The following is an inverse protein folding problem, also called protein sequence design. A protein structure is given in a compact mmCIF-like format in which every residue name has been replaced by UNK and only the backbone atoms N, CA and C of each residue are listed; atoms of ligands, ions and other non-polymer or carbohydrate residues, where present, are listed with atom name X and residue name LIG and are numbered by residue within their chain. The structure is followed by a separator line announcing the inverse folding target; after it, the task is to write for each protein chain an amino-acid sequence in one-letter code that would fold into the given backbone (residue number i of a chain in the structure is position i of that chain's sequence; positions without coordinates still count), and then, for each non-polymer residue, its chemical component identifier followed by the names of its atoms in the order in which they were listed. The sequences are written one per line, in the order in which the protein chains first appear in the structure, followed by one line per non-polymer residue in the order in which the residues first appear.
data_IF_388784773561
#
_entry.id   IF_388784773561
#
_cell.length_a   1.000
_cell.length_b   1.000
_cell.length_c   1.000
_cell.angle_alpha   90.00
_cell.angle_beta   90.00
_cell.angle_gamma   90.00
#
_symmetry.space_group_name_H-M   'P 1'
#
loop_
_entity.id
_entity.type
_entity.pdbx_description
1 polymer ?
#
# COMPACT_ATOMS: atom_id res chain seq x y z
N UNK A 1 45.19 4.60 8.85
CA UNK A 1 43.50 4.99 9.72
C UNK A 1 42.97 5.98 8.55
N UNK A 2 41.77 5.48 8.18
CA UNK A 2 41.37 6.47 6.71
C UNK A 2 40.34 6.25 7.57
N UNK A 3 39.93 7.80 8.00
CA UNK A 3 38.24 8.19 8.03
C UNK A 3 37.27 7.96 7.55
N UNK A 4 36.42 6.86 8.07
CA UNK A 4 35.74 6.39 7.82
C UNK A 4 34.34 7.64 7.46
N UNK A 5 33.71 7.90 6.37
CA UNK A 5 32.89 9.69 6.03
C UNK A 5 31.53 8.63 6.24
N UNK A 6 30.35 8.97 7.79
CA UNK A 6 29.55 8.45 7.96
C UNK A 6 28.54 9.05 6.70
N UNK A 7 27.67 8.19 6.61
CA UNK A 7 26.62 8.40 6.00
C UNK A 7 25.57 9.32 7.04
N UNK A 8 25.24 11.02 6.57
CA UNK A 8 24.36 11.44 7.00
C UNK A 8 22.97 10.67 7.07
N UNK A 9 22.44 9.67 7.80
CA UNK A 9 20.99 9.42 8.07
C UNK A 9 21.13 10.67 8.76
N UNK A 10 20.38 11.41 8.10
CA UNK A 10 19.32 12.89 9.01
C UNK A 10 18.75 12.37 9.67
N UNK A 11 18.84 12.84 10.94
CA UNK A 11 18.09 12.68 12.15
C UNK A 11 16.77 13.25 12.48
N UNK A 12 16.27 14.07 11.44
CA UNK A 12 15.34 15.10 11.23
C UNK A 12 14.04 14.64 9.92
N UNK A 13 14.23 13.40 9.60
CA UNK A 13 13.30 13.47 8.27
C UNK A 13 13.52 14.18 7.31
N UNK A 14 12.76 13.97 6.15
CA UNK A 14 13.24 14.83 4.83
C UNK A 14 12.76 16.12 4.76
N UNK A 15 13.87 16.69 4.09
CA UNK A 15 13.41 18.53 4.00
C UNK A 15 12.67 18.57 2.46
N UNK A 16 12.86 17.76 1.98
CA UNK A 16 12.01 18.07 0.63
C UNK A 16 11.45 16.44 0.21
N UNK A 17 10.02 16.83 0.02
CA UNK A 17 9.40 15.22 -0.43
C UNK A 17 8.76 15.56 -2.24
N UNK A 18 8.86 14.68 -3.15
CA UNK A 18 7.94 14.48 -4.34
C UNK A 18 6.96 14.15 -4.11
N UNK A 19 5.66 14.08 -4.65
CA UNK A 19 4.44 13.68 -4.42
C UNK A 19 3.68 13.40 -5.84
N UNK A 20 4.01 11.81 -6.41
CA UNK A 20 3.27 11.98 -7.66
C UNK A 20 1.89 11.45 -7.55
N UNK A 21 0.75 12.07 -7.83
CA UNK A 21 -0.50 11.66 -7.70
C UNK A 21 -0.95 12.23 -6.79
N UNK A 22 -2.46 12.99 -6.74
CA UNK A 22 -2.99 13.73 -5.75
C UNK A 22 -4.26 13.36 -5.12
N UNK A 23 -4.08 11.89 -4.72
CA UNK A 23 -5.78 11.54 -4.94
C UNK A 23 -5.89 11.09 -3.24
N UNK A 24 -6.59 10.29 -2.77
CA UNK A 24 -6.59 10.15 -0.95
C UNK A 24 -5.32 9.78 -0.32
N UNK A 25 -4.59 8.81 -1.19
CA UNK A 25 -2.97 8.63 -0.17
C UNK A 25 -2.02 9.80 -0.65
N UNK A 26 -1.90 10.04 -2.11
CA UNK A 26 -0.75 10.88 -1.79
C UNK A 26 -1.25 12.69 -1.76
N UNK A 27 -2.70 12.91 -1.71
CA UNK A 27 -2.95 14.41 -0.88
C UNK A 27 -2.69 14.16 0.89
N UNK A 28 -2.32 12.86 1.38
CA UNK A 28 -2.40 12.56 3.25
C UNK A 28 -0.90 12.65 2.95
N UNK A 29 -0.19 12.00 2.09
CA UNK A 29 1.13 12.20 2.39
C UNK A 29 1.91 13.42 2.22
N UNK A 30 1.01 14.16 0.98
CA UNK A 30 1.44 15.59 0.50
C UNK A 30 0.90 16.51 1.95
N UNK A 31 -0.17 16.21 2.36
CA UNK A 31 -0.75 16.91 3.65
C UNK A 31 0.14 16.82 4.88
N UNK A 32 0.76 15.56 5.42
CA UNK A 32 1.37 14.66 6.42
C UNK A 32 2.70 15.53 6.59
N UNK A 33 3.38 15.33 4.92
CA UNK A 33 4.77 16.41 4.91
C UNK A 33 4.20 17.84 5.39
N UNK A 34 3.42 18.42 4.32
CA UNK A 34 3.45 20.13 4.70
C UNK A 34 3.00 20.53 6.39
N UNK A 35 2.19 19.80 7.33
CA UNK A 35 1.97 19.87 8.33
C UNK A 35 3.23 19.62 9.12
N UNK A 36 4.18 18.37 8.74
CA UNK A 36 5.42 18.38 9.44
C UNK A 36 6.66 19.08 9.14
N UNK A 37 6.16 20.53 8.11
CA UNK A 37 7.33 21.53 7.65
C UNK A 37 8.29 21.00 6.52
N UNK A 38 8.02 19.58 6.18
CA UNK A 38 8.38 19.19 4.53
C UNK A 38 7.76 19.99 3.84
N UNK A 39 9.39 20.27 2.88
CA UNK A 39 8.79 21.34 1.17
C UNK A 39 8.24 20.14 0.38
N UNK A 40 6.76 20.37 -0.09
CA UNK A 40 6.21 19.34 -1.02
C UNK A 40 6.27 20.33 -2.11
N UNK A 41 7.09 18.89 -3.15
CA UNK A 41 6.52 19.42 -4.67
C UNK A 41 5.70 17.86 -5.13
N UNK A 42 4.65 18.28 -5.86
CA UNK A 42 3.33 17.40 -6.53
C UNK A 42 3.54 17.66 -7.94
N UNK A 43 2.75 16.53 -8.39
CA UNK A 43 2.35 16.33 -10.04
C UNK A 43 1.43 14.95 -10.01
N UNK A 44 0.26 16.21 -10.14
CA UNK A 44 -0.97 15.36 -11.01
C UNK A 44 -1.66 15.46 -12.06
N UNK A 45 -1.96 15.16 -12.92
CA UNK A 45 -2.81 14.89 -14.64
C UNK A 45 -3.61 15.93 -14.22
N UNK A 46 -4.62 16.09 -12.95
CA UNK A 46 -5.33 17.37 -12.99
C UNK A 46 -4.84 18.87 -12.76
N UNK A 47 -5.19 19.48 -13.57
CA UNK A 47 -4.68 21.07 -13.32
C UNK A 47 -5.61 21.55 -11.96
N UNK A 48 -6.82 20.90 -12.04
CA UNK A 48 -7.51 21.52 -10.71
C UNK A 48 -7.08 21.06 -9.44
N UNK A 49 -6.86 19.85 -9.39
CA UNK A 49 -6.09 19.01 -8.24
C UNK A 49 -4.79 19.77 -8.08
N UNK A 50 -4.39 20.12 -8.84
CA UNK A 50 -2.95 21.18 -8.72
C UNK A 50 -2.94 22.38 -8.07
N UNK A 51 -4.19 22.91 -8.37
CA UNK A 51 -4.70 24.14 -8.14
C UNK A 51 -5.23 24.12 -6.71
N UNK A 52 -5.90 23.56 -6.39
CA UNK A 52 -6.29 23.07 -5.64
C UNK A 52 -5.23 22.92 -4.00
N UNK A 53 -3.98 21.53 -4.21
CA UNK A 53 -3.20 21.62 -3.80
C UNK A 53 -2.12 22.52 -3.11
N UNK A 54 -2.07 23.60 -4.24
CA UNK A 54 -1.13 24.51 -4.31
C UNK A 54 -1.68 25.95 -3.41
N UNK A 55 -2.77 25.52 -2.94
CA UNK A 55 -3.47 26.72 -1.90
C UNK A 55 -2.71 26.94 -0.16
N UNK A 56 -2.27 25.77 0.06
CA UNK A 56 -1.46 25.53 1.31
C UNK A 56 -0.61 24.18 1.57
N UNK A 57 -0.67 23.08 1.02
CA UNK A 57 0.01 22.16 0.59
C UNK A 57 0.94 21.65 0.32
N UNK A 58 1.24 22.60 -1.31
CA UNK A 58 2.27 21.98 -2.35
C UNK A 58 2.61 23.14 -2.23
N UNK A 59 4.15 23.43 -2.48
CA UNK A 59 5.10 24.22 -2.78
C UNK A 59 5.36 24.82 -3.96
N UNK A 60 5.27 23.54 -4.95
CA UNK A 60 5.56 23.64 -6.42
C UNK A 60 5.23 22.62 -7.24
N UNK A 61 5.63 22.37 -8.09
CA UNK A 61 5.46 21.22 -8.96
C UNK A 61 6.86 20.09 -9.24
N UNK A 62 6.53 18.96 -9.18
CA UNK A 62 7.44 18.59 -9.46
C UNK A 62 7.87 17.89 -10.84
N UNK A 63 9.17 17.91 -11.11
CA UNK A 63 9.29 17.65 -12.80
C UNK A 63 10.35 17.28 -12.66
N UNK A 64 11.59 16.68 -14.12
CA UNK A 64 12.79 16.53 -14.28
C UNK A 64 13.92 17.54 -13.51
N UNK A 65 13.64 18.63 -13.22
CA UNK A 65 14.28 19.98 -13.05
C UNK A 65 14.35 20.03 -11.47
N UNK A 66 13.04 19.22 -11.03
CA UNK A 66 13.11 19.62 -9.46
C UNK A 66 12.95 18.32 -8.64
N UNK A 67 13.08 16.94 -8.46
CA UNK A 67 13.31 15.54 -8.19
C UNK A 67 14.23 15.67 -7.68
N UNK A 68 15.72 16.05 -8.16
CA UNK A 68 16.72 16.33 -7.29
C UNK A 68 17.06 16.97 -5.96
N UNK A 69 15.84 17.60 -6.30
CA UNK A 69 15.54 18.46 -4.38
C UNK A 69 15.04 17.87 -3.83
N UNK A 70 14.53 16.79 -4.16
CA UNK A 70 14.20 15.64 -3.11
C UNK A 70 14.59 14.59 -2.61
N UNK A 71 14.04 13.96 -1.57
CA UNK A 71 15.15 13.34 -0.39
C UNK A 71 14.32 12.32 -0.82
N UNK A 72 12.80 12.46 -0.81
CA UNK A 72 11.75 10.79 -0.87
C UNK A 72 11.04 11.35 -2.14
N UNK A 73 10.59 10.78 -3.16
CA UNK A 73 9.03 10.61 -3.84
C UNK A 73 8.36 9.27 -3.93
N UNK A 74 7.50 9.92 -3.78
CA UNK A 74 6.12 8.64 -3.30
C UNK A 74 5.33 8.96 -4.70
N UNK A 75 4.81 7.34 -5.44
CA UNK A 75 4.30 7.62 -6.40
C UNK A 75 2.62 7.04 -5.67
N UNK A 76 1.97 7.50 -5.78
CA UNK A 76 0.72 7.44 -5.12
C UNK A 76 -0.50 7.09 -6.38
N UNK A 77 0.00 6.56 -7.74
CA UNK A 77 -0.78 6.21 -8.57
C UNK A 77 -1.72 4.98 -8.73
N UNK A 78 -2.42 4.75 -9.67
CA UNK A 78 -2.82 2.95 -9.96
C UNK A 78 -1.30 2.49 -10.26
N UNK A 79 -1.50 1.36 -10.48
CA UNK A 79 0.05 0.44 -10.49
C UNK A 79 0.33 0.98 -11.91
N UNK A 80 -0.05 0.84 -13.18
CA UNK A 80 0.36 1.51 -14.22
C UNK A 80 1.00 3.25 -14.78
N UNK A 81 -0.04 3.74 -14.23
CA UNK A 81 0.22 5.10 -14.19
C UNK A 81 1.51 5.87 -13.50
N UNK A 82 2.09 4.72 -12.25
CA UNK A 82 2.99 4.70 -11.35
C UNK A 82 4.41 3.94 -12.11
N UNK A 83 4.12 2.79 -13.22
CA UNK A 83 5.13 2.62 -13.84
C UNK A 83 5.28 3.54 -15.38
N UNK A 84 4.47 4.07 -15.83
CA UNK A 84 4.72 5.05 -16.96
C UNK A 84 5.36 6.22 -16.51
N UNK A 85 5.27 6.47 -15.11
CA UNK A 85 5.55 7.82 -14.50
C UNK A 85 7.17 7.72 -14.44
N UNK A 86 7.23 6.59 -13.96
CA UNK A 86 9.16 5.85 -13.67
C UNK A 86 9.53 5.53 -14.97
N UNK A 87 9.43 5.29 -15.75
CA UNK A 87 9.74 5.16 -17.33
C UNK A 87 10.27 6.31 -18.18
N UNK A 88 9.08 7.11 -17.53
CA UNK A 88 8.94 8.50 -18.17
C UNK A 88 10.68 9.31 -17.76
N UNK A 89 10.67 9.44 -16.23
CA UNK A 89 11.45 10.07 -15.42
C UNK A 89 12.94 9.11 -15.25
N UNK A 90 13.20 8.45 -15.55
CA UNK A 90 14.07 7.13 -14.98
C UNK A 90 15.67 7.78 -15.33
N UNK A 91 15.73 8.70 -16.62
CA UNK A 91 16.94 8.97 -16.58
C UNK A 91 17.60 10.33 -15.85
N UNK A 92 16.26 11.32 -15.25
CA UNK A 92 16.36 12.21 -14.62
C UNK A 92 16.54 11.97 -13.04
N UNK A 93 15.89 10.87 -12.76
CA UNK A 93 16.03 10.11 -11.64
C UNK A 93 17.57 9.60 -11.39
N UNK A 94 18.17 9.43 -12.47
CA UNK A 94 19.25 9.06 -12.34
C UNK A 94 20.77 10.05 -12.31
N UNK A 95 20.11 11.16 -13.30
CA UNK A 95 20.94 12.14 -13.40
C UNK A 95 20.72 12.96 -11.73
N UNK A 96 20.29 12.45 -11.12
CA UNK A 96 19.93 13.03 -9.64
C UNK A 96 20.39 12.40 -8.55
N UNK A 97 20.79 11.25 -8.98
CA UNK A 97 21.71 10.12 -7.79
C UNK A 97 23.27 9.78 -8.23
N UNK A 98 23.77 9.97 -7.14
CA UNK A 98 25.59 9.72 -7.02
C UNK A 98 25.38 8.49 -5.67
N UNK A 99 25.36 7.05 -6.85
CA UNK A 99 25.37 5.63 -6.07
C UNK A 99 26.59 5.35 -5.17
N UNK A 100 27.53 5.97 -5.83
CA UNK A 100 29.19 5.30 -4.81
C UNK A 100 28.54 6.37 -3.14
N UNK A 101 28.25 7.47 -3.68
CA UNK A 101 27.76 8.02 -2.48
C UNK A 101 26.94 8.15 -1.64
N UNK A 102 25.67 7.16 -2.08
CA UNK A 102 24.39 6.71 -1.90
C UNK A 102 23.60 7.78 -1.32
N UNK A 103 23.63 8.42 -2.41
CA UNK A 103 22.93 10.09 -2.54
C UNK A 103 21.62 10.13 -3.11
N UNK A 104 21.08 10.69 -3.07
CA UNK A 104 19.48 10.70 -3.85
C UNK A 104 18.55 10.61 -3.52
N UNK A 105 17.13 11.30 -4.60
CA UNK A 105 15.83 10.93 -4.39
C UNK A 105 15.58 9.48 -3.82
N UNK A 106 15.08 9.05 -2.86
CA UNK A 106 14.14 7.42 -2.77
C UNK A 106 12.97 7.41 -3.30
N UNK A 107 12.84 6.80 -4.47
CA UNK A 107 11.84 6.44 -5.04
C UNK A 107 10.80 5.33 -3.97
N UNK A 108 9.92 5.79 -3.66
CA UNK A 108 8.71 4.77 -3.12
C UNK A 108 7.14 4.77 -3.93
N UNK A 109 6.75 3.61 -3.79
CA UNK A 109 5.36 3.48 -4.18
C UNK A 109 4.42 3.19 -3.18
N UNK A 110 2.72 3.56 -3.47
CA UNK A 110 2.14 2.90 -2.32
C UNK A 110 0.85 2.00 -2.79
N UNK A 111 0.86 1.44 -4.23
CA UNK A 111 -0.02 0.31 -4.89
C UNK A 111 -0.41 -0.47 -3.71
N UNK A 112 -1.37 -1.31 -4.08
CA UNK A 112 -2.17 -2.01 -3.23
C UNK A 112 -1.46 -3.34 -3.39
N UNK A 113 -0.62 -4.05 -4.29
CA UNK A 113 -0.13 -5.08 -5.10
C UNK A 113 1.23 -4.75 -5.38
N UNK A 114 2.43 -5.44 -4.74
CA UNK A 114 4.07 -5.15 -5.10
C UNK A 114 4.66 -5.65 -6.21
N UNK A 115 3.92 -7.37 -7.10
CA UNK A 115 4.76 -7.44 -7.82
C UNK A 115 4.94 -7.10 -9.24
N UNK A 116 3.66 -6.59 -9.79
CA UNK A 116 3.60 -5.77 -10.74
C UNK A 116 4.50 -4.58 -10.78
N UNK A 117 4.38 -3.71 -9.75
CA UNK A 117 5.14 -2.09 -9.79
C UNK A 117 6.43 -2.67 -9.22
N UNK A 118 6.52 -3.64 -8.12
CA UNK A 118 8.48 -3.53 -7.71
C UNK A 118 8.98 -4.50 -8.94
N UNK A 119 8.51 -5.61 -9.79
CA UNK A 119 9.07 -6.27 -11.02
C UNK A 119 9.62 -4.86 -11.59
N UNK A 120 9.07 -3.92 -12.46
CA UNK A 120 8.91 -3.06 -13.48
C UNK A 120 10.26 -2.04 -12.45
N UNK A 121 9.98 -1.08 -11.69
CA UNK A 121 10.59 -0.64 -10.87
C UNK A 121 11.82 -0.94 -10.34
N UNK A 122 12.11 -1.90 -10.27
CA UNK A 122 13.75 -2.87 -9.50
C UNK A 122 14.18 -2.91 -10.57
N UNK A 123 13.74 -3.23 -12.10
CA UNK A 123 14.84 -3.37 -13.13
C UNK A 123 15.04 -2.05 -13.78
N UNK A 124 13.99 -0.91 -13.79
CA UNK A 124 14.01 0.30 -14.48
C UNK A 124 15.31 0.80 -13.10
N UNK A 125 15.65 0.82 -12.01
CA UNK A 125 16.43 1.09 -10.74
C UNK A 125 17.63 0.49 -10.96
N UNK A 126 17.81 -0.26 -11.45
CA UNK A 126 18.60 -1.15 -11.90
C UNK A 126 19.55 -0.93 -13.21
N UNK A 127 19.14 -0.29 -14.06
CA UNK A 127 19.41 -0.13 -15.34
C UNK A 127 19.82 1.25 -15.54
N UNK A 128 19.07 2.18 -15.12
CA UNK A 128 19.25 3.70 -14.77
C UNK A 128 20.24 4.15 -13.50
N UNK A 129 20.37 3.37 -12.54
CA UNK A 129 21.02 3.82 -11.24
C UNK A 129 20.48 4.74 -10.75
N UNK A 130 19.27 4.71 -9.82
CA UNK A 130 18.21 5.14 -8.97
C UNK A 130 17.84 4.09 -7.93
N UNK A 131 17.21 4.78 -6.44
CA UNK A 131 16.97 4.05 -5.97
C UNK A 131 15.09 3.92 -5.64
N UNK A 132 15.14 2.71 -5.42
CA UNK A 132 12.88 2.48 -5.28
C UNK A 132 12.91 1.35 -4.53
N UNK A 133 12.00 1.84 -3.27
CA UNK A 133 11.84 0.75 -2.40
C UNK A 133 10.60 0.44 -2.45
N UNK A 134 9.58 -0.62 -2.62
CA UNK A 134 8.27 -1.11 -2.80
C UNK A 134 7.68 -0.15 -1.54
N UNK A 135 6.79 0.31 -1.53
CA UNK A 135 5.65 0.46 -0.40
C UNK A 135 4.09 0.26 0.17
N UNK A 136 3.50 -0.14 0.82
CA UNK A 136 2.49 -0.11 1.14
C UNK A 136 1.68 0.26 2.38
N UNK A 137 1.38 1.66 2.37
CA UNK A 137 0.43 2.02 3.63
C UNK A 137 -1.06 1.47 3.87
N UNK A 138 -1.17 0.49 5.16
CA UNK A 138 -1.93 -0.35 5.42
C UNK A 138 -2.94 0.47 5.44
N UNK A 139 -3.35 1.94 5.02
CA UNK A 139 -4.10 2.54 5.44
C UNK A 139 -5.25 3.30 4.30
N UNK A 140 -6.01 3.41 4.43
CA UNK A 140 -6.82 3.96 3.00
C UNK A 140 -9.05 4.41 3.88
N UNK A 141 -9.87 4.47 3.02
CA UNK A 141 -11.19 5.11 3.55
C UNK A 141 -11.80 4.55 1.91
N UNK A 142 -13.44 4.19 2.24
CA UNK A 142 -13.70 4.24 0.77
C UNK A 142 -14.13 5.48 -0.04
N UNK A 143 -13.66 6.62 0.68
CA UNK A 143 -13.66 7.97 -0.51
C UNK A 143 -12.40 7.94 -1.49
N UNK A 144 -12.10 8.62 -2.47
CA UNK A 144 -11.06 8.72 -3.29
C UNK A 144 -10.57 10.54 -3.38
N UNK A 145 -9.98 10.34 -3.81
CA UNK A 145 -9.13 12.35 -4.07
C UNK A 145 -8.93 13.23 -3.49
N UNK A 146 -8.31 14.33 -3.72
CA UNK A 146 -7.53 15.12 -3.22
C UNK A 146 -8.48 15.74 -2.25
N UNK A 147 -9.96 15.81 -2.00
CA UNK A 147 -10.65 16.36 -1.50
C UNK A 147 -10.58 16.01 0.01
N UNK A 148 -10.39 14.19 -0.27
CA UNK A 148 -10.97 13.35 1.36
C UNK A 148 -9.45 13.07 1.85
N UNK A 149 -8.14 13.92 1.17
CA UNK A 149 -7.32 13.52 2.13
C UNK A 149 -6.72 14.22 3.24
N UNK A 150 -6.15 13.62 4.34
CA UNK A 150 -5.90 13.97 5.71
C UNK A 150 -4.24 13.76 6.29
N UNK A 151 -3.81 14.82 6.93
CA UNK A 151 -2.73 14.81 7.13
C UNK A 151 -2.65 13.43 8.31
N UNK A 152 -3.35 13.07 9.23
CA UNK A 152 -3.50 12.12 9.70
C UNK A 152 -3.63 10.67 9.50
N UNK A 153 -4.29 10.29 8.12
CA UNK A 153 -4.40 9.24 7.74
C UNK A 153 -3.37 8.33 8.20
N UNK A 154 -2.28 8.21 8.05
CA UNK A 154 -1.03 7.21 8.14
C UNK A 154 -0.56 6.83 9.79
N UNK A 155 -1.57 7.55 10.72
CA UNK A 155 -1.11 7.50 12.34
C UNK A 155 -1.30 5.78 12.61
N UNK A 156 -0.08 5.92 12.85
CA UNK A 156 -0.56 4.53 13.86
C UNK A 156 -0.83 3.06 12.45
N UNK A 157 -0.60 3.13 11.36
CA UNK A 157 -0.99 2.54 10.62
C UNK A 157 0.37 1.65 10.24
N UNK A 158 0.21 0.20 9.59
CA UNK A 158 1.15 -0.49 9.54
C UNK A 158 1.72 0.19 7.97
N UNK A 159 2.91 -0.09 7.84
CA UNK A 159 3.83 0.42 6.63
C UNK A 159 4.22 -1.22 5.92
N UNK A 160 4.28 -1.77 4.87
CA UNK A 160 4.83 -3.04 4.64
C UNK A 160 6.44 -2.47 3.71
N UNK A 161 7.41 -2.90 3.66
CA UNK A 161 8.34 -2.17 2.42
C UNK A 161 8.77 -3.51 2.02
N UNK A 162 9.10 -3.29 0.86
CA UNK A 162 9.58 -4.37 -0.40
C UNK A 162 10.69 -3.50 -0.54
N UNK A 163 12.13 -3.96 -0.05
CA UNK A 163 13.29 -3.63 -0.38
C UNK A 163 13.90 -4.44 -2.23
N UNK A 164 14.64 -4.06 -2.69
CA UNK A 164 15.18 -4.02 -4.11
C UNK A 164 16.49 -5.54 -4.08
N UNK A 165 16.30 -6.32 -4.75
CA UNK A 165 17.77 -7.56 -4.81
C UNK A 165 18.96 -7.15 -4.47
N UNK A 166 19.26 -6.20 -3.73
CA UNK A 166 20.54 -5.81 -3.47
C UNK A 166 21.46 -6.50 -2.06
N UNK A 167 22.57 -6.23 -2.21
CA UNK A 167 23.50 -6.69 -1.07
C UNK A 167 23.02 -5.80 0.57
N UNK A 168 23.13 -6.53 1.65
CA UNK A 168 22.54 -6.40 2.74
C UNK A 168 23.07 -4.87 3.54
N UNK A 169 24.08 -4.60 3.15
CA UNK A 169 24.10 -3.05 3.87
C UNK A 169 23.56 -1.99 3.14
N UNK A 170 23.30 -2.29 1.37
CA UNK A 170 22.69 -1.18 0.61
C UNK A 170 20.90 -1.06 1.09
N UNK A 171 20.54 -2.56 1.39
CA UNK A 171 19.40 -2.92 1.86
C UNK A 171 19.26 -2.16 3.26
N UNK A 172 20.08 -2.31 3.96
CA UNK A 172 19.63 -2.02 5.52
C UNK A 172 19.99 -0.38 5.85
N UNK A 173 20.53 0.17 4.28
CA UNK A 173 20.84 1.50 4.69
C UNK A 173 19.23 2.05 3.92
N UNK A 174 18.53 1.54 2.81
CA UNK A 174 17.42 2.35 2.16
C UNK A 174 16.20 2.22 3.22
N UNK A 175 16.24 1.19 3.55
CA UNK A 175 14.97 0.77 4.44
C UNK A 175 15.12 1.62 6.19
N UNK A 176 16.35 2.11 6.49
CA UNK A 176 16.78 2.93 7.42
C UNK A 176 16.23 4.20 7.18
N UNK A 177 16.58 5.08 5.97
CA UNK A 177 16.39 6.23 5.30
C UNK A 177 14.77 6.23 4.84
N UNK A 178 14.36 5.29 4.24
CA UNK A 178 12.74 5.28 4.07
C UNK A 178 12.04 5.66 5.64
N UNK A 179 12.46 4.80 6.73
CA UNK A 179 12.06 4.61 8.02
C UNK A 179 12.17 6.76 8.46
N UNK A 180 13.24 6.77 8.41
CA UNK A 180 13.67 8.29 8.84
C UNK A 180 12.77 9.35 7.88
N UNK A 181 12.40 9.04 6.43
CA UNK A 181 11.67 9.50 5.66
C UNK A 181 10.41 9.69 5.72
N UNK A 182 9.76 8.64 6.37
CA UNK A 182 8.39 8.55 6.71
C UNK A 182 8.09 8.54 8.27
N UNK A 183 9.07 9.11 8.85
CA UNK A 183 8.94 9.06 10.38
C UNK A 183 7.57 10.07 10.99
N UNK A 184 7.83 11.76 9.87
CA UNK A 184 6.66 12.87 10.23
C UNK A 184 5.13 12.16 10.08
N UNK A 185 5.01 11.37 9.71
CA UNK A 185 3.77 10.75 8.92
C UNK A 185 3.00 9.83 9.76
N UNK A 186 3.85 9.06 11.16
CA UNK A 186 3.20 8.51 12.15
C UNK A 186 2.78 7.26 12.16
N UNK A 187 3.55 6.56 10.96
CA UNK A 187 3.46 5.23 10.91
C UNK A 187 3.80 4.44 12.22
N UNK A 188 2.79 3.11 13.00
CA UNK A 188 2.69 2.98 14.10
C UNK A 188 4.08 1.06 13.80
N UNK A 189 3.79 0.36 12.62
CA UNK A 189 4.66 -0.81 12.71
C UNK A 189 4.77 -0.46 10.96
N UNK A 190 6.61 -1.46 11.26
CA UNK A 190 7.15 -2.00 9.98
C UNK A 190 7.19 -3.50 9.50
N UNK A 191 6.66 -3.63 8.46
CA UNK A 191 7.28 -5.11 8.18
C UNK A 191 8.37 -5.00 7.07
N UNK A 192 8.92 -5.90 6.66
CA UNK A 192 9.98 -6.09 5.28
C UNK A 192 9.42 -7.24 4.79
N UNK A 193 9.33 -7.49 3.37
CA UNK A 193 8.70 -8.52 2.79
C UNK A 193 9.44 -8.50 1.41
N UNK A 194 9.07 -9.78 0.82
CA UNK A 194 9.20 -9.63 -0.80
C UNK A 194 7.60 -8.90 -1.68
N UNK A 195 7.93 -8.93 -2.81
CA UNK A 195 6.80 -8.25 -3.10
C UNK A 195 5.57 -9.59 -3.57
N UNK A 196 6.28 -10.86 -3.75
CA UNK A 196 5.51 -12.38 -3.88
C UNK A 196 4.86 -12.68 -2.61
N UNK A 197 5.63 -12.20 -1.60
CA UNK A 197 5.09 -12.94 -0.11
C UNK A 197 3.99 -11.88 0.28
N UNK A 198 4.08 -10.52 -0.28
CA UNK A 198 3.39 -9.23 0.53
C UNK A 198 1.63 -9.52 -0.26
N UNK A 199 1.72 -10.07 -1.99
CA UNK A 199 1.01 -10.35 -2.30
C UNK A 199 -0.10 -11.17 -1.90
N UNK A 200 0.91 -12.72 -1.75
CA UNK A 200 0.13 -13.93 -1.58
C UNK A 200 -0.73 -13.13 -0.05
N UNK A 201 -0.14 -12.57 0.90
CA UNK A 201 -0.60 -12.36 2.29
C UNK A 201 -1.81 -11.41 1.98
N UNK A 202 -1.63 -10.47 0.89
CA UNK A 202 -2.75 -9.28 0.63
C UNK A 202 -4.09 -10.00 0.00
N UNK A 203 -3.76 -11.20 -0.67
CA UNK A 203 -4.50 -11.75 -1.40
C UNK A 203 -5.69 -12.80 -0.30
N UNK A 204 -5.20 -12.99 0.66
CA UNK A 204 -6.06 -13.39 2.10
C UNK A 204 -6.72 -12.22 2.88
N UNK A 205 -5.40 -11.38 3.01
CA UNK A 205 -5.87 -10.42 4.17
C UNK A 205 -6.78 -8.98 3.48
N UNK A 206 -6.92 -8.84 2.69
CA UNK A 206 -7.84 -7.98 1.59
C UNK A 206 -8.25 -8.03 0.73
N UNK A 207 -8.05 -8.98 -0.27
CA UNK A 207 -9.12 -8.74 -1.45
C UNK A 207 -9.90 -9.81 -1.31
N UNK A 208 -9.68 -11.04 -0.83
CA UNK A 208 -10.65 -12.10 -0.29
C UNK A 208 -11.49 -11.68 0.34
N UNK A 209 -11.27 -10.43 1.06
CA UNK A 209 -12.32 -10.00 2.40
C UNK A 209 -13.44 -9.37 0.92
N UNK A 210 -12.98 -8.30 0.62
CA UNK A 210 -13.68 -7.36 -0.46
C UNK A 210 -14.36 -8.42 -1.52
N UNK A 211 -14.12 -9.59 -2.29
CA UNK A 211 -14.98 -10.24 -3.11
C UNK A 211 -15.78 -11.13 -2.45
N UNK A 212 -15.61 -12.09 -1.04
CA UNK A 212 -16.58 -12.50 -0.49
C UNK A 212 -17.52 -11.25 0.26
N UNK A 213 -17.35 -9.78 0.63
CA UNK A 213 -18.30 -9.11 1.19
C UNK A 213 -19.11 -9.01 -0.12
N UNK A 214 -18.61 -8.53 -1.28
CA UNK A 214 -19.46 -8.28 -2.14
C UNK A 214 -19.84 -9.04 -2.97
N UNK A 215 -19.70 -10.07 -2.90
CA UNK A 215 -20.85 -11.64 -2.90
C UNK A 215 -21.62 -11.88 -2.20
N UNK A 216 -21.23 -11.34 -1.36
CA UNK A 216 -22.43 -11.96 -0.04
C UNK A 216 -23.78 -11.47 -0.13
N UNK A 217 -23.22 -9.77 -0.61
CA UNK A 217 -24.47 -8.83 -0.30
C UNK A 217 -25.62 -9.27 -2.43
N UNK A 218 -24.86 -10.22 -3.22
CA UNK A 218 -25.36 -10.61 -4.04
C UNK A 218 -26.79 -11.16 -4.10
N UNK A 219 -26.97 -12.12 -2.48
CA UNK A 219 -28.00 -13.12 -2.11
C UNK A 219 -29.40 -12.04 -2.93
N UNK A 220 -30.46 -12.78 -3.12
CA UNK A 220 -31.63 -11.88 -2.73
C UNK A 220 -32.32 -11.87 -1.62
N UNK A 221 -31.85 -12.43 -0.96
CA UNK A 221 -32.38 -12.46 0.71
C UNK A 221 -31.79 -10.96 1.19
N UNK A 222 -30.60 -10.19 0.76
CA UNK A 222 -30.55 -9.01 1.15
C UNK A 222 -31.42 -8.34 0.57
N UNK A 223 -32.17 -8.13 -0.77
CA UNK A 223 -33.12 -7.08 -0.76
C UNK A 223 -34.23 -7.52 0.63
N UNK A 224 -34.41 -8.62 1.23
CA UNK A 224 -35.83 -8.33 2.35
C UNK A 224 -34.91 -8.28 3.63
N UNK A 225 -34.14 -7.85 3.81
CA UNK A 225 -33.20 -7.88 5.54
C UNK A 225 -33.47 -7.00 5.95
N UNK A 226 -34.24 -6.15 5.65
CA UNK A 226 -34.83 -5.10 6.72
C UNK A 226 -35.15 -5.45 7.96
N UNK A 227 -34.60 -4.72 9.60
CA UNK A 227 -35.53 -5.11 10.49
C UNK A 227 -34.50 -6.49 11.19
N UNK A 228 -33.54 -7.41 9.87
CA UNK A 228 -33.18 -8.72 10.71
C UNK A 228 -31.54 -9.02 10.24
N UNK A 229 -30.80 -7.32 11.01
CA UNK A 229 -29.65 -7.18 11.16
C UNK A 229 -28.69 -6.48 12.41
N UNK A 230 -28.01 -7.26 12.30
CA UNK A 230 -27.05 -7.15 13.39
C UNK A 230 -25.89 -6.16 13.22
N UNK A 231 -25.20 -6.40 14.19
CA UNK A 231 -23.19 -6.09 13.88
C UNK A 231 -22.32 -7.18 12.95
N UNK A 232 -22.44 -8.48 12.99
CA UNK A 232 -22.07 -9.32 11.95
C UNK A 232 -22.41 -9.22 10.67
N UNK A 233 -23.59 -8.54 10.39
CA UNK A 233 -23.86 -8.34 9.29
C UNK A 233 -23.27 -6.95 8.37
N UNK A 234 -23.37 -6.20 9.25
CA UNK A 234 -22.77 -4.99 8.69
C UNK A 234 -21.50 -4.53 8.92
N UNK A 235 -20.41 -5.86 10.25
CA UNK A 235 -18.87 -6.10 9.92
C UNK A 235 -18.31 -6.49 8.53
N UNK A 236 -19.38 -7.85 7.82
CA UNK A 236 -19.28 -8.77 6.99
C UNK A 236 -19.03 -7.57 5.90
N UNK A 237 -20.40 -6.92 5.74
CA UNK A 237 -20.80 -6.24 4.35
C UNK A 237 -20.21 -4.71 3.95
N UNK A 238 -19.17 -4.30 5.18
CA UNK A 238 -18.48 -2.99 5.03
C UNK A 238 -17.72 -2.14 3.71
N UNK A 239 -17.28 -3.64 3.52
CA UNK A 239 -16.03 -3.45 2.39
C UNK A 239 -16.87 -3.88 1.02
N UNK A 240 -18.08 -4.05 1.06
CA UNK A 240 -18.95 -3.74 -0.42
C UNK A 240 -19.24 -3.24 -1.11
N UNK A 241 -19.05 -1.66 -0.09
CA UNK A 241 -18.41 -0.73 -0.84
C UNK A 241 -17.25 -0.42 -1.66
N UNK A 242 -17.07 -0.43 -2.80
CA UNK A 242 -15.80 -1.10 -2.97
C UNK A 242 -15.59 0.36 -4.45
N UNK A 243 -14.51 0.48 -5.06
CA UNK A 243 -14.61 1.15 -6.85
C UNK A 243 -14.38 0.23 -7.34
N UNK A 244 -15.39 -0.45 -8.12
CA UNK A 244 -15.13 -1.40 -9.20
C UNK A 244 -13.56 -1.32 -10.35
N UNK A 245 -13.17 -0.02 -10.81
CA UNK A 245 -12.21 -0.03 -11.84
C UNK A 245 -10.74 -0.42 -10.89
N UNK A 246 -10.80 0.20 -9.65
CA UNK A 246 -9.18 0.38 -9.35
C UNK A 246 -8.82 -1.02 -8.61
N UNK A 247 -10.42 -2.01 -8.17
CA UNK A 247 -10.30 -3.47 -7.48
C UNK A 247 -10.21 -4.61 -8.55
N UNK A 248 -10.61 -3.88 -9.75
CA UNK A 248 -10.54 -4.89 -10.94
C UNK A 248 -9.04 -4.91 -11.64
N UNK A 249 -8.44 -3.83 -11.42
CA UNK A 249 -7.24 -3.56 -11.79
C UNK A 249 -5.96 -4.43 -10.98
N UNK A 250 -5.93 -4.48 -9.68
CA UNK A 250 -5.51 -5.29 -8.28
C UNK A 250 -5.93 -6.22 -8.44
N UNK A 251 -7.05 -7.13 -8.65
CA UNK A 251 -7.30 -8.45 -8.19
C UNK A 251 -7.09 -9.12 -9.88
N UNK A 252 -6.61 -8.63 -10.55
CA UNK A 252 -6.40 -8.95 -11.70
C UNK A 252 -4.66 -9.42 -12.11
N UNK A 253 -4.36 -8.09 -11.87
CA UNK A 253 -2.51 -8.00 -11.04
C UNK A 253 -2.17 -9.38 -10.07
N UNK A 254 -3.14 -9.79 -9.34
CA UNK A 254 -2.63 -10.51 -8.42
C UNK A 254 -3.88 -11.66 -8.48
N UNK A 255 -4.25 -11.83 -9.85
CA UNK A 255 -5.39 -13.39 -9.83
C UNK A 255 -4.86 -14.34 -9.24
N UNK A 256 -3.29 -15.22 -9.69
CA UNK A 256 -2.95 -16.65 -9.04
C UNK A 256 -3.24 -16.84 -7.54
N UNK A 257 -2.92 -15.70 -6.87
CA UNK A 257 -2.97 -16.09 -5.57
C UNK A 257 -4.38 -15.32 -4.81
N UNK A 258 -4.97 -14.77 -5.24
CA UNK A 258 -6.84 -14.32 -5.05
C UNK A 258 -7.34 -15.71 -5.34
N UNK A 259 -7.20 -16.22 -6.52
CA UNK A 259 -7.84 -17.51 -7.33
C UNK A 259 -7.79 -18.76 -5.89
N UNK A 260 -6.44 -18.70 -5.84
CA UNK A 260 -6.25 -19.97 -4.82
C UNK A 260 -6.70 -19.63 -3.34
N UNK A 261 -6.69 -17.94 -2.87
CA UNK A 261 -7.83 -18.23 -1.78
C UNK A 261 -9.40 -18.33 -2.02
N UNK A 262 -9.90 -17.62 -2.77
CA UNK A 262 -11.44 -18.03 -3.30
C UNK A 262 -11.67 -19.61 -3.47
N UNK A 263 -10.74 -20.55 -4.16
CA UNK A 263 -11.07 -21.73 -3.89
C UNK A 263 -10.96 -22.78 -3.11
N UNK A 264 -9.93 -22.20 -1.87
CA UNK A 264 -9.91 -22.80 -0.37
C UNK A 264 -11.08 -22.41 0.20
N UNK A 265 -11.92 -21.01 0.45
CA UNK A 265 -12.65 -20.39 0.90
C UNK A 265 -14.12 -21.50 0.21
N UNK A 266 -13.87 -21.49 -1.15
CA UNK A 266 -15.67 -22.20 -1.36
C UNK A 266 -15.58 -24.02 -0.91
N UNK A 267 -13.90 -24.42 -0.90
CA UNK A 267 -14.03 -26.25 -0.42
C UNK A 267 -14.49 -25.55 0.96
N UNK A 268 -13.95 -24.95 2.31
CA UNK A 268 -14.71 -24.66 3.11
C UNK A 268 -16.42 -24.24 3.32
N UNK A 269 -16.79 -23.45 2.47
CA UNK A 269 -18.09 -23.13 2.34
C UNK A 269 -18.78 -24.78 2.09
N UNK A 270 -18.15 -25.22 0.93
CA UNK A 270 -18.62 -26.77 0.49
C UNK A 270 -18.90 -27.69 1.79
N UNK A 271 -17.76 -27.77 3.04
CA UNK A 271 -18.11 -28.90 4.08
C UNK A 271 -19.44 -27.69 5.03
N UNK A 272 -19.34 -26.83 5.24
CA UNK A 272 -20.70 -26.35 6.15
C UNK A 272 -21.83 -26.74 5.16
N UNK A 273 -21.71 -26.29 3.93
CA UNK A 273 -23.46 -27.14 3.14
C UNK A 273 -23.17 -27.91 2.73
N UNK A 274 -22.38 -28.96 2.91
CA UNK A 274 -23.40 -30.31 3.05
C UNK A 274 -23.96 -30.66 4.79
N UNK A 275 -22.82 -30.33 5.66
CA UNK A 275 -23.32 -30.27 7.12
C UNK A 275 -25.06 -30.24 7.60
N UNK A 276 -25.33 -29.36 6.37
CA UNK A 276 -26.24 -28.13 6.92
C UNK A 276 -27.28 -29.00 6.46
N UNK A 277 -27.14 -29.64 5.02
CA UNK A 277 -28.10 -30.15 3.79
C UNK A 277 -28.15 -31.84 4.41
N UNK A 278 -27.34 -32.54 5.06
CA UNK A 278 -27.33 -33.78 5.59
C UNK A 278 -27.56 -33.79 6.84
N UNK A 279 -27.97 -32.22 7.69
CA UNK A 279 -28.43 -32.33 8.98
C UNK A 279 -27.46 -33.12 9.76
N UNK A 280 -26.08 -32.88 10.00
CA UNK A 280 -25.24 -33.88 10.84
C UNK A 280 -24.76 -32.46 11.73
N UNK A 281 -25.17 -32.24 12.79
CA UNK A 281 -24.92 -31.76 13.60
C UNK A 281 -23.68 -31.54 14.52
N UNK A 282 -23.09 -32.99 14.55
CA UNK A 282 -21.70 -33.38 15.17
C UNK A 282 -20.84 -33.21 13.89
N UNK A 283 -20.91 -33.08 12.97
CA UNK A 283 -19.93 -32.63 11.66
C UNK A 283 -19.59 -30.83 11.66
N UNK A 284 -21.18 -30.52 11.82
CA UNK A 284 -20.88 -28.95 11.71
C UNK A 284 -20.56 -28.52 13.31
N UNK A 285 -20.51 -28.89 14.03
CA UNK A 285 -19.66 -28.60 15.27
C UNK A 285 -18.78 -28.65 14.99
N UNK A 286 -17.66 -29.51 14.52
CA UNK A 286 -16.60 -29.88 14.53
C UNK A 286 -15.87 -28.36 13.83
N UNK A 287 -16.53 -28.36 12.48
CA UNK A 287 -16.10 -27.25 11.57
C UNK A 287 -16.17 -26.28 12.20
N UNK A 288 -17.46 -25.89 12.86
CA UNK A 288 -17.71 -24.15 13.53
C UNK A 288 -16.14 -24.31 14.85
N UNK A 289 -16.06 -25.50 15.28
CA UNK A 289 -14.73 -25.55 16.54
C UNK A 289 -13.20 -25.59 16.07
N UNK A 290 -13.08 -26.11 14.64
CA UNK A 290 -11.85 -25.76 14.05
C UNK A 290 -11.91 -24.15 13.68
N UNK A 291 -13.10 -23.64 13.42
CA UNK A 291 -13.01 -21.80 12.93
C UNK A 291 -12.47 -21.62 14.00
N UNK A 292 -13.08 -21.45 15.19
CA UNK A 292 -12.35 -21.13 16.37
C UNK A 292 -11.23 -20.96 16.99
N UNK A 293 -10.79 -22.28 16.89
CA UNK A 293 -9.49 -22.42 16.95
C UNK A 293 -8.21 -21.65 16.07
N UNK A 294 -8.42 -22.01 14.70
CA UNK A 294 -7.68 -21.21 13.55
C UNK A 294 -8.05 -19.31 14.16
N UNK A 295 -9.41 -19.09 14.55
CA UNK A 295 -9.51 -17.49 14.80
C UNK A 295 -8.49 -17.24 15.91
N UNK A 296 -8.08 -17.64 17.07
CA UNK A 296 -8.10 -17.63 18.27
C UNK A 296 -6.57 -17.48 17.99
N UNK A 297 -5.91 -18.84 17.58
CA UNK A 297 -4.69 -18.93 17.33
C UNK A 297 -3.97 -17.85 16.54
N UNK A 298 -4.62 -16.89 16.01
CA UNK A 298 -4.15 -15.54 14.90
C UNK A 298 -4.39 -14.08 15.79
N UNK A 299 -5.32 -14.45 16.52
CA UNK A 299 -5.69 -13.48 17.45
C UNK A 299 -4.61 -13.18 18.54
N UNK A 300 -3.95 -14.02 19.18
CA UNK A 300 -2.76 -14.05 19.66
C UNK A 300 -1.32 -13.88 19.38
N UNK A 301 -0.79 -14.21 18.04
CA UNK A 301 -0.32 -13.32 17.35
C UNK A 301 -0.47 -12.47 16.77
N UNK A 302 -1.49 -11.64 16.70
CA UNK A 302 -1.63 -10.26 16.24
C UNK A 302 -1.32 -9.58 17.77
N UNK A 303 -1.39 -9.98 18.41
CA UNK A 303 -1.39 -9.09 20.10
C UNK A 303 0.22 -8.77 20.34
N UNK A 304 1.05 -9.59 19.87
CA UNK A 304 2.88 -9.50 20.02
C UNK A 304 3.79 -8.96 19.10
#
# INVERSE_FOLDING_TARGET
MGTVRNARVNQGGPKCAGIVGLGLIGGSFARGYAQAGVRVLAWDPDDDVMTAASMGTVAGELNDETLGECDIIVLACYPEACIEWLEAHAQALADATDTEAIMGPVVIDTVGVKGIVCERAFELAREHGFYFVGAHPMAGTQFSGYAHSRADLFQDAPLVLVPPAVDDALKLELLGQVREMVRPLGFGKFSVTSAAEHDRVIAFTSQLAHVVSNAYVKSPTAQVHHGFSAGSYRDLTRVAHLNPQMWSELMIDDADALAFEIDHLIESLGAYSRALKDRDQRYLENLLAEGDRIKRALDDEASH
#
